data_IF_227462319413
#
_entry.id   IF_227462319413
#
_cell.length_a   1.000
_cell.length_b   1.000
_cell.length_c   1.000
_cell.angle_alpha   90.00
_cell.angle_beta   90.00
_cell.angle_gamma   90.00
#
_symmetry.space_group_name_H-M   'P 1'
#
loop_
_entity.id
_entity.type
_entity.pdbx_description
1 polymer ?
#
# COMPACT_ATOMS: atom_id res chain seq x y z
N UNK A 1 0.11 6.37 -23.97
CA UNK A 1 0.93 7.74 -23.25
C UNK A 1 1.16 7.55 -22.21
N UNK A 2 -0.09 8.04 -21.19
CA UNK A 2 0.29 7.87 -20.12
C UNK A 2 0.94 6.87 -19.22
N UNK A 3 0.49 5.63 -19.41
CA UNK A 3 1.58 4.66 -19.11
C UNK A 3 2.85 4.40 -19.10
N UNK A 4 3.65 5.23 -20.20
CA UNK A 4 4.98 5.43 -20.85
C UNK A 4 5.69 6.00 -19.39
N UNK A 5 4.58 7.69 -19.48
CA UNK A 5 5.03 8.27 -18.28
C UNK A 5 5.14 7.77 -17.15
N UNK A 6 4.19 7.20 -16.73
CA UNK A 6 4.07 6.47 -15.24
C UNK A 6 5.65 5.77 -14.85
N UNK A 7 5.71 5.09 -16.19
CA UNK A 7 6.70 4.02 -16.05
C UNK A 7 7.87 4.51 -16.09
N UNK A 8 7.96 5.79 -16.78
CA UNK A 8 9.31 6.27 -16.51
C UNK A 8 10.06 7.14 -15.38
N UNK A 9 8.70 7.96 -14.99
CA UNK A 9 8.83 8.74 -13.71
C UNK A 9 9.10 7.97 -12.68
N UNK A 10 8.64 6.81 -12.38
CA UNK A 10 8.90 5.73 -11.56
C UNK A 10 10.24 5.21 -11.67
N UNK A 11 10.72 4.95 -12.26
CA UNK A 11 12.23 3.96 -12.76
C UNK A 11 13.06 5.26 -12.21
N UNK A 12 12.56 6.54 -12.79
CA UNK A 12 13.48 7.83 -12.42
C UNK A 12 13.65 8.20 -10.94
N UNK A 13 12.18 8.14 -10.33
CA UNK A 13 11.97 7.88 -8.63
C UNK A 13 13.06 6.69 -7.64
N UNK A 14 12.79 5.90 -8.66
CA UNK A 14 13.70 4.81 -7.82
C UNK A 14 15.52 5.11 -7.93
N UNK A 15 15.84 5.49 -9.18
CA UNK A 15 17.03 5.68 -9.48
C UNK A 15 17.82 7.14 -8.41
N UNK A 16 16.18 8.12 -8.00
CA UNK A 16 16.53 9.29 -7.31
C UNK A 16 16.80 8.93 -6.03
N UNK A 17 15.72 7.83 -5.64
CA UNK A 17 16.25 7.43 -3.95
C UNK A 17 17.40 6.21 -4.08
N UNK A 18 17.57 5.79 -4.66
CA UNK A 18 19.22 4.99 -4.77
C UNK A 18 20.28 5.93 -4.54
N UNK A 19 20.26 7.03 -5.02
CA UNK A 19 20.94 7.94 -5.07
C UNK A 19 21.42 8.67 -3.57
N UNK A 20 20.04 9.14 -3.43
CA UNK A 20 20.48 9.58 -1.62
C UNK A 20 20.91 8.64 -1.12
N UNK A 21 20.14 7.25 -1.14
CA UNK A 21 20.57 6.09 -0.27
C UNK A 21 21.94 5.64 0.02
N UNK A 22 22.80 5.95 -1.36
CA UNK A 22 24.33 5.89 -1.58
C UNK A 22 25.07 6.81 -1.24
N UNK A 23 24.76 8.15 -0.64
CA UNK A 23 25.15 9.24 -0.04
C UNK A 23 25.25 9.34 1.42
N UNK A 24 24.00 8.65 1.97
CA UNK A 24 23.59 8.19 3.33
C UNK A 24 24.50 6.55 3.72
N UNK A 25 24.34 6.01 3.18
CA UNK A 25 25.10 4.74 3.70
C UNK A 25 25.85 3.79 2.12
N UNK A 26 27.12 3.68 1.69
CA UNK A 26 27.57 3.42 0.89
C UNK A 26 27.41 1.63 0.72
N UNK A 27 27.03 1.01 1.35
CA UNK A 27 26.86 -0.67 1.96
C UNK A 27 25.31 -0.90 1.36
N UNK A 28 24.16 0.11 1.69
CA UNK A 28 22.94 -0.20 1.54
C UNK A 28 22.64 -0.14 -0.03
N UNK A 29 23.22 0.36 -0.80
CA UNK A 29 22.65 1.11 -1.87
C UNK A 29 23.66 0.48 -2.77
N UNK A 30 23.52 -0.81 -3.48
CA UNK A 30 23.98 -2.11 -4.49
C UNK A 30 23.41 -2.33 -5.44
N UNK A 31 24.02 -2.11 -6.65
CA UNK A 31 23.27 -2.26 -8.06
C UNK A 31 22.35 -3.34 -7.95
N UNK A 32 22.43 -4.11 -7.52
CA UNK A 32 21.69 -5.58 -7.10
C UNK A 32 20.11 -4.78 -6.57
N UNK A 33 20.62 -4.61 -5.26
CA UNK A 33 18.86 -3.75 -4.78
C UNK A 33 18.66 -2.87 -5.34
N UNK A 34 18.63 -2.02 -6.15
CA UNK A 34 18.57 -1.05 -7.08
C UNK A 34 17.36 -1.60 -8.07
N UNK A 35 17.85 -2.84 -8.72
CA UNK A 35 17.09 -3.67 -9.41
C UNK A 35 16.04 -4.23 -9.44
N UNK A 36 16.12 -4.86 -7.99
CA UNK A 36 15.43 -5.37 -7.41
C UNK A 36 13.87 -4.51 -7.34
N UNK A 37 14.33 -3.42 -6.50
CA UNK A 37 13.15 -2.04 -6.22
C UNK A 37 13.14 -1.78 -7.47
N UNK A 38 13.23 -1.71 -8.46
CA UNK A 38 12.64 -1.60 -9.77
C UNK A 38 11.94 -2.85 -10.23
N UNK A 39 11.98 -3.43 -9.96
CA UNK A 39 11.28 -4.89 -10.32
C UNK A 39 9.53 -4.88 -9.84
N UNK A 40 10.26 -4.61 -8.26
CA UNK A 40 9.01 -4.33 -7.21
C UNK A 40 8.32 -3.16 -7.06
N UNK A 41 8.72 -1.76 -7.59
CA UNK A 41 8.34 -0.72 -8.27
C UNK A 41 6.98 -0.84 -9.83
N UNK A 42 7.65 -1.30 -10.28
CA UNK A 42 6.72 -2.02 -11.33
C UNK A 42 5.45 -3.22 -11.42
N UNK A 43 5.82 -4.14 -10.32
CA UNK A 43 4.92 -4.67 -9.90
C UNK A 43 4.09 -4.55 -9.05
N UNK A 44 4.31 -3.32 -8.53
CA UNK A 44 3.60 -2.58 -7.18
C UNK A 44 2.41 -1.50 -8.47
N UNK A 45 3.08 -0.73 -9.62
CA UNK A 45 2.02 0.16 -10.63
C UNK A 45 0.97 -1.11 -10.98
N UNK A 46 1.52 -2.39 -11.68
CA UNK A 46 0.51 -3.05 -11.91
C UNK A 46 -0.35 -3.51 -10.80
N UNK A 47 0.01 -3.90 -9.69
CA UNK A 47 -1.19 -3.70 -8.42
C UNK A 47 -1.96 -2.90 -8.49
N UNK A 48 -1.70 -1.64 -8.34
CA UNK A 48 -2.74 -0.34 -8.59
C UNK A 48 -3.63 -0.51 -9.43
N UNK A 49 -3.11 -0.94 -11.23
CA UNK A 49 -3.94 -0.59 -12.55
C UNK A 49 -4.49 -1.51 -12.17
N UNK A 50 -4.15 -3.05 -11.73
CA UNK A 50 -5.30 -4.27 -11.21
C UNK A 50 -6.37 -3.85 -10.81
N UNK A 51 -6.19 -2.98 -9.17
CA UNK A 51 -7.34 -2.99 -8.40
C UNK A 51 -7.98 -1.93 -9.19
N UNK A 52 -7.75 -1.06 -9.84
CA UNK A 52 -8.34 0.34 -10.49
C UNK A 52 -9.39 -0.74 -11.28
N UNK A 53 -8.61 -1.28 -12.28
CA UNK A 53 -9.54 -1.93 -13.31
C UNK A 53 -10.56 -3.08 -12.79
N UNK A 54 -10.27 -3.98 -11.95
CA UNK A 54 -11.29 -5.23 -11.35
C UNK A 54 -11.94 -4.26 -10.52
N UNK A 55 -11.22 -3.61 -9.92
CA UNK A 55 -13.18 -2.85 -8.82
C UNK A 55 -14.20 -2.04 -9.47
N UNK A 56 -14.12 -2.00 -10.91
CA UNK A 56 -15.61 -1.30 -11.33
C UNK A 56 -15.65 0.35 -10.58
N UNK A 57 -14.40 0.84 -10.11
CA UNK A 57 -14.46 1.83 -9.27
C UNK A 57 -14.36 3.63 -10.35
N UNK A 58 -13.67 3.28 -11.33
CA UNK A 58 -13.19 4.32 -11.78
C UNK A 58 -13.77 4.34 -13.49
N UNK A 59 -14.16 5.27 -13.95
CA UNK A 59 -13.77 5.83 -15.58
C UNK A 59 -12.53 5.48 -16.48
N UNK A 60 -12.17 5.52 -17.51
CA UNK A 60 -11.18 5.78 -18.42
C UNK A 60 -10.06 6.18 -18.14
N UNK A 61 -9.84 6.79 -16.78
CA UNK A 61 -8.42 7.87 -16.66
C UNK A 61 -7.64 7.01 -16.17
N UNK A 62 -6.50 7.35 -16.34
CA UNK A 62 -5.45 6.70 -16.03
C UNK A 62 -4.24 7.60 -14.78
N UNK A 63 -4.78 8.29 -14.24
CA UNK A 63 -4.57 9.31 -12.88
C UNK A 63 -4.08 8.59 -11.80
N UNK A 64 -4.30 7.25 -11.42
CA UNK A 64 -3.80 6.51 -10.36
C UNK A 64 -2.05 6.10 -10.51
N UNK A 65 -1.97 6.10 -12.08
CA UNK A 65 -0.82 5.47 -12.30
C UNK A 65 0.51 6.42 -11.98
N UNK A 66 0.08 8.05 -12.62
CA UNK A 66 1.13 9.23 -12.17
C UNK A 66 0.89 9.87 -10.68
N UNK A 67 -0.49 9.18 -10.33
CA UNK A 67 -0.37 9.65 -8.81
C UNK A 67 0.76 8.82 -8.12
N UNK A 68 0.57 7.66 -8.25
CA UNK A 68 1.48 6.50 -7.59
C UNK A 68 3.02 6.57 -7.70
N UNK A 69 3.27 6.98 -9.20
CA UNK A 69 4.59 7.72 -9.37
C UNK A 69 5.21 8.68 -8.92
N UNK A 70 4.12 10.02 -8.81
CA UNK A 70 5.01 11.07 -8.30
C UNK A 70 4.57 10.91 -6.70
N UNK A 71 3.95 9.87 -5.94
CA UNK A 71 3.99 10.03 -4.73
C UNK A 71 5.33 8.93 -4.57
N UNK A 72 5.64 8.17 -4.78
CA UNK A 72 6.63 7.65 -4.26
C UNK A 72 7.54 7.97 -4.77
N UNK A 73 8.26 8.88 -5.54
CA UNK A 73 8.76 10.30 -5.78
C UNK A 73 8.97 11.06 -4.59
N UNK A 74 8.05 12.09 -4.34
CA UNK A 74 7.74 12.46 -2.85
C UNK A 74 8.60 12.21 -1.92
N UNK A 75 8.12 10.80 -1.47
CA UNK A 75 8.53 9.97 -0.03
C UNK A 75 9.91 10.11 -0.11
N UNK A 76 10.67 10.18 0.70
CA UNK A 76 11.53 10.47 1.59
C UNK A 76 12.14 8.82 2.01
N UNK A 77 12.63 8.25 0.95
CA UNK A 77 13.09 6.79 1.20
C UNK A 77 14.52 6.97 1.50
N UNK A 78 14.79 6.25 2.46
CA UNK A 78 16.22 6.43 3.59
C UNK A 78 16.39 5.22 3.38
N UNK A 79 16.00 3.77 3.22
CA UNK A 79 16.53 3.21 2.88
C UNK A 79 15.62 1.66 2.33
N UNK A 80 16.13 0.97 1.80
CA UNK A 80 15.59 0.20 0.56
C UNK A 80 14.87 -1.49 1.65
N UNK A 81 14.14 -1.57 2.24
CA UNK A 81 13.51 -2.70 2.53
C UNK A 81 12.69 -3.98 1.85
N UNK A 82 13.59 -4.65 1.03
CA UNK A 82 12.79 -5.16 -0.07
C UNK A 82 11.84 -6.19 0.62
N UNK A 83 12.04 -6.68 2.08
CA UNK A 83 11.61 -7.64 2.39
C UNK A 83 9.69 -7.36 2.58
N UNK A 84 10.14 -6.24 3.84
CA UNK A 84 8.88 -5.28 3.55
C UNK A 84 8.11 -4.72 2.15
N UNK A 85 8.81 -4.27 1.67
CA UNK A 85 8.01 -4.10 0.19
C UNK A 85 7.30 -5.47 -0.13
N UNK A 86 7.51 -6.53 -0.34
CA UNK A 86 6.95 -8.01 -0.68
C UNK A 86 6.04 -8.25 -0.08
N UNK A 87 6.16 -8.14 1.58
CA UNK A 87 4.94 -8.29 2.79
C UNK A 87 3.82 -7.54 2.40
N UNK A 88 4.33 -6.03 1.73
CA UNK A 88 3.26 -5.11 1.87
C UNK A 88 2.46 -5.56 0.18
N UNK A 89 3.20 -5.99 -0.59
CA UNK A 89 2.37 -6.72 -1.90
C UNK A 89 1.38 -8.21 -1.47
N UNK A 90 1.84 -8.59 -0.54
CA UNK A 90 1.44 -9.67 -0.25
C UNK A 90 0.41 -9.24 0.46
N UNK A 91 -0.23 -8.19 1.67
CA UNK A 91 -1.13 -7.64 2.36
C UNK A 91 -2.00 -7.68 0.88
N UNK A 92 -1.29 -6.42 -0.26
CA UNK A 92 -2.39 -5.98 -0.94
C UNK A 92 -3.16 -6.91 -2.05
N UNK A 93 -2.33 -8.34 -1.88
CA UNK A 93 -3.62 -9.43 -2.39
C UNK A 93 -4.21 -9.53 -1.61
N UNK A 94 -4.17 -9.93 -0.53
CA UNK A 94 -5.16 -9.93 0.71
C UNK A 94 -6.32 -9.60 0.30
N UNK A 95 -6.33 -7.80 0.35
CA UNK A 95 -7.02 -6.85 0.26
C UNK A 95 -8.23 -6.85 -1.55
N UNK A 96 -7.50 -7.41 -2.28
CA UNK A 96 -7.65 -7.68 -3.71
C UNK A 96 -8.65 -8.92 -3.39
N UNK A 97 -8.58 -9.60 -2.96
CA UNK A 97 -9.49 -11.04 -2.38
C UNK A 97 -10.62 -10.96 -1.81
N UNK A 98 -10.59 -10.37 -0.76
CA UNK A 98 -11.37 -9.74 0.67
C UNK A 98 -12.43 -8.67 -0.21
N UNK A 99 -11.85 -7.76 -0.94
CA UNK A 99 -12.82 -6.85 -1.57
C UNK A 99 -13.76 -7.60 -2.81
N UNK A 100 -13.46 -8.80 -3.30
CA UNK A 100 -14.01 -9.14 -4.04
C UNK A 100 -15.73 -10.35 -3.72
N UNK A 101 -15.32 -10.27 -2.44
CA UNK A 101 -16.33 -11.15 -1.66
C UNK A 101 -17.80 -10.67 -2.05
N UNK A 102 -18.47 -10.67 -2.85
CA UNK A 102 -19.96 -10.54 -3.11
C UNK A 102 -20.84 -12.08 -2.78
N UNK A 103 -22.06 -11.78 -2.72
CA UNK A 103 -23.03 -13.26 -2.12
C UNK A 103 -22.87 -14.29 -2.81
N UNK A 104 -21.72 -14.34 -4.02
CA UNK A 104 -22.01 -15.43 -4.61
C UNK A 104 -21.51 -16.79 -3.92
N UNK A 105 -22.12 -17.67 -4.61
CA UNK A 105 -21.33 -19.16 -4.22
C UNK A 105 -20.14 -19.60 -3.98
N UNK A 106 -19.35 -18.75 -4.22
CA UNK A 106 -17.73 -18.83 -4.50
C UNK A 106 -16.89 -18.07 -3.25
N UNK A 107 -18.01 -17.42 -2.14
CA UNK A 107 -17.19 -16.59 -1.42
C UNK A 107 -15.93 -16.98 -0.29
N UNK A 108 -16.13 -18.14 0.25
CA UNK A 108 -15.39 -18.93 1.08
C UNK A 108 -13.99 -19.13 0.42
N UNK A 109 -13.64 -19.44 -0.95
CA UNK A 109 -12.74 -19.48 -1.68
C UNK A 109 -11.87 -18.33 -1.50
N UNK A 110 -12.34 -17.02 -1.64
CA UNK A 110 -11.94 -15.51 -1.69
C UNK A 110 -11.61 -15.02 -0.38
N UNK A 111 -12.36 -15.54 1.00
CA UNK A 111 -12.13 -15.37 1.99
C UNK A 111 -11.14 -15.90 2.43
N UNK A 112 -10.76 -17.52 1.99
CA UNK A 112 -9.47 -18.26 2.71
C UNK A 112 -8.29 -17.65 1.77
N UNK A 113 -8.46 -17.44 0.55
CA UNK A 113 -7.04 -16.88 -0.42
C UNK A 113 -6.81 -14.99 0.33
N UNK A 114 -7.85 -14.76 1.09
CA UNK A 114 -7.06 -13.09 1.71
C UNK A 114 -7.13 -13.59 2.96
N UNK A 115 -6.81 -14.38 3.35
CA UNK A 115 -6.29 -15.07 4.77
C UNK A 115 -5.22 -15.56 4.20
N UNK A 116 -5.22 -16.84 3.41
CA UNK A 116 -3.72 -17.20 3.11
C UNK A 116 -2.52 -16.02 2.65
N UNK A 117 -2.76 -15.35 2.00
CA UNK A 117 -1.74 -14.17 1.57
C UNK A 117 -1.61 -12.98 2.85
N UNK A 118 -2.76 -12.74 3.83
CA UNK A 118 -2.05 -12.57 4.63
C UNK A 118 -1.02 -13.37 5.94
N UNK A 119 -1.57 -14.25 5.63
CA UNK A 119 -0.58 -14.77 6.47
C UNK A 119 0.99 -14.66 5.81
N UNK A 120 0.81 -15.20 5.08
CA UNK A 120 2.57 -15.32 3.84
C UNK A 120 2.90 -13.84 4.36
N UNK A 121 2.28 -12.51 4.59
CA UNK A 121 2.73 -11.43 4.77
C UNK A 121 2.88 -11.27 6.29
N UNK A 122 2.60 -11.89 7.38
CA UNK A 122 3.02 -11.89 8.67
C UNK A 122 4.39 -13.07 8.87
N UNK A 123 4.76 -13.57 7.80
CA UNK A 123 6.04 -14.38 7.74
C UNK A 123 7.16 -13.18 7.62
N UNK A 124 6.73 -12.58 6.55
CA UNK A 124 7.86 -11.45 6.62
C UNK A 124 7.75 -10.29 8.05
N UNK A 125 6.93 -9.80 8.18
CA UNK A 125 6.61 -8.71 9.65
C UNK A 125 5.29 -9.17 10.61
N UNK A 126 5.46 -9.51 11.53
CA UNK A 126 4.16 -9.76 12.56
C UNK A 126 3.60 -8.49 12.57
N UNK A 127 4.16 -7.51 12.37
CA UNK A 127 2.51 -6.45 12.44
C UNK A 127 1.26 -6.60 11.69
N UNK A 128 1.97 -7.30 10.69
CA UNK A 128 0.80 -7.31 9.36
C UNK A 128 -0.55 -8.49 10.19
N UNK A 129 -0.23 -9.05 11.32
CA UNK A 129 -1.40 -9.43 12.24
C UNK A 129 -2.58 -9.04 12.40
N UNK A 130 -2.32 -6.93 12.47
CA UNK A 130 -3.29 -6.19 12.89
C UNK A 130 -4.51 -6.13 11.90
N UNK A 131 -4.33 -6.36 10.38
CA UNK A 131 -4.92 -6.52 9.59
C UNK A 131 -5.48 -7.41 9.27
N UNK A 132 -5.87 -8.14 10.39
CA UNK A 132 -6.95 -9.15 10.53
C UNK A 132 -8.61 -8.44 10.92
N UNK A 133 -8.30 -7.55 11.78
CA UNK A 133 -9.27 -6.76 11.59
C UNK A 133 -9.72 -5.94 10.97
N UNK A 134 -8.73 -5.52 9.84
CA UNK A 134 -9.25 -4.49 8.20
C UNK A 134 -9.88 -6.38 7.87
N UNK A 135 -9.69 -7.21 7.54
CA UNK A 135 -10.67 -8.34 7.03
C UNK A 135 -11.85 -8.55 7.22
N UNK A 136 -12.06 -8.45 8.42
CA UNK A 136 -13.09 -8.66 9.06
C UNK A 136 -14.07 -7.51 9.14
N UNK A 137 -13.39 -6.65 9.17
CA UNK A 137 -13.97 -5.20 9.21
C UNK A 137 -14.80 -4.72 7.69
N UNK A 138 -13.93 -5.36 6.87
CA UNK A 138 -15.01 -5.49 5.27
C UNK A 138 -15.54 -6.94 4.94
N UNK A 139 -15.61 -7.71 5.53
CA UNK A 139 -16.31 -8.47 5.80
C UNK A 139 -18.01 -8.05 6.30
N UNK A 140 -17.67 -7.28 7.26
CA UNK A 140 -18.68 -6.64 8.36
C UNK A 140 -19.34 -5.54 7.12
N UNK A 141 -18.85 -4.89 6.63
CA UNK A 141 -19.55 -4.05 5.61
C UNK A 141 -20.25 -4.69 4.56
N UNK A 142 -19.69 -5.79 4.09
CA UNK A 142 -20.50 -6.67 3.28
C UNK A 142 -21.23 -7.87 3.52
N UNK A 143 -21.93 -7.78 4.64
CA UNK A 143 -22.89 -8.73 5.69
C UNK A 143 -22.26 -9.79 6.08
N UNK A 144 -21.14 -10.41 5.51
CA UNK A 144 -20.82 -11.89 5.66
C UNK A 144 -20.51 -11.50 6.72
N UNK A 145 -19.74 -10.97 8.17
CA UNK A 145 -19.23 -11.65 8.98
C UNK A 145 -19.82 -12.65 9.98
N UNK A 146 -19.91 -14.14 9.76
CA UNK A 146 -19.93 -14.76 10.62
C UNK A 146 -18.50 -15.57 11.02
N UNK A 147 -19.36 -16.28 11.88
CA UNK A 147 -18.23 -16.84 12.86
C UNK A 147 -17.56 -18.15 12.01
N UNK A 148 -18.59 -18.78 10.75
CA UNK A 148 -18.06 -19.49 10.19
C UNK A 148 -16.67 -18.81 9.40
N UNK A 149 -17.07 -17.60 8.88
CA UNK A 149 -16.35 -16.96 7.98
C UNK A 149 -14.78 -16.56 8.31
N UNK A 150 -15.08 -16.36 9.56
CA UNK A 150 -13.73 -15.50 10.82
C UNK A 150 -13.33 -16.77 10.74
N UNK A 151 -13.18 -18.10 10.81
CA UNK A 151 -12.70 -19.53 10.81
C UNK A 151 -12.08 -20.18 9.59
N UNK A 152 -12.41 -19.60 8.53
CA UNK A 152 -12.25 -19.81 7.12
C UNK A 152 -11.01 -18.97 7.17
N UNK A 153 -10.97 -17.21 7.38
CA UNK A 153 -10.05 -16.34 7.25
C UNK A 153 -8.44 -17.10 8.05
N UNK A 154 -9.10 -17.76 9.34
CA UNK A 154 -7.78 -18.19 10.15
C UNK A 154 -7.23 -19.74 9.74
N UNK A 155 -8.16 -20.35 8.96
CA UNK A 155 -7.66 -21.88 8.29
C UNK A 155 -6.00 -21.55 7.88
N UNK A 156 -6.10 -20.56 7.16
CA UNK A 156 -4.49 -20.93 6.06
C UNK A 156 -3.35 -20.74 7.93
N UNK A 157 -3.75 -20.01 8.65
CA UNK A 157 -2.70 -19.91 9.95
C UNK A 157 -2.53 -21.59 10.51
N UNK A 158 -3.43 -22.31 10.58
CA UNK A 158 -3.47 -23.66 10.59
C UNK A 158 -2.57 -24.35 9.49
N UNK A 159 -3.26 -24.23 8.26
CA UNK A 159 -2.69 -25.20 7.10
C UNK A 159 -0.79 -24.89 6.94
N UNK A 160 -0.32 -23.88 7.27
CA UNK A 160 0.55 -23.07 6.97
C UNK A 160 1.44 -23.84 8.68
N UNK A 161 0.59 -23.89 9.78
CA UNK A 161 1.64 -23.94 10.42
C UNK A 161 1.69 -25.57 10.49
N UNK A 162 0.91 -26.46 9.86
CA UNK A 162 1.04 -27.88 10.06
C UNK A 162 2.26 -28.66 9.09
N UNK A 163 2.23 -27.86 7.99
CA UNK A 163 3.13 -27.91 6.67
C UNK A 163 4.44 -26.98 7.59
N UNK A 164 4.59 -26.27 8.30
CA UNK A 164 5.28 -25.77 9.22
C UNK A 164 6.28 -27.24 10.02
N UNK A 165 5.40 -27.68 10.61
CA UNK A 165 5.56 -28.95 12.00
C UNK A 165 5.86 -29.94 11.37
N UNK A 166 5.50 -29.85 9.96
CA UNK A 166 5.84 -31.53 9.27
C UNK A 166 7.16 -31.20 8.54
N UNK A 167 7.65 -29.92 8.15
CA UNK A 167 9.14 -29.80 7.51
C UNK A 167 10.04 -29.46 8.87
N UNK A 168 10.01 -29.38 10.63
CA UNK A 168 10.43 -29.03 11.38
C UNK A 168 10.87 -30.86 11.81
N UNK A 169 9.56 -31.72 11.83
CA UNK A 169 9.84 -33.07 12.19
C UNK A 169 11.34 -33.62 11.36
N UNK A 170 11.06 -33.19 9.33
CA UNK A 170 11.81 -34.06 8.52
C UNK A 170 12.80 -33.43 8.32
N UNK A 171 13.20 -32.14 8.61
CA UNK A 171 14.34 -31.24 8.70
C UNK A 171 15.33 -31.10 9.87
N UNK A 172 16.01 -31.96 10.65
CA UNK A 172 16.83 -32.20 11.72
C UNK A 172 17.41 -30.70 11.74
N UNK A 173 17.53 -29.86 10.73
CA UNK A 173 18.09 -28.38 10.86
C UNK A 173 16.96 -26.88 10.50
N UNK A 174 15.83 -27.50 10.26
CA UNK A 174 14.90 -26.67 10.67
C UNK A 174 15.44 -25.35 11.34
N UNK A 175 14.86 -24.07 11.07
CA UNK A 175 14.62 -23.12 11.83
C UNK A 175 13.53 -23.20 12.98
N UNK A 176 13.96 -23.57 14.23
CA UNK A 176 12.52 -23.23 15.27
C UNK A 176 12.54 -22.02 15.42
N UNK A 177 10.83 -21.84 15.40
CA UNK A 177 10.35 -20.98 15.54
C UNK A 177 10.28 -19.99 16.48
N UNK A 178 11.76 -19.72 17.10
CA UNK A 178 12.65 -18.90 17.93
C UNK A 178 11.87 -17.29 18.03
N UNK A 179 11.02 -17.36 18.26
CA UNK A 179 10.20 -15.46 18.93
C UNK A 179 11.19 -14.28 17.94
N UNK A 180 9.99 -14.14 17.24
CA UNK A 180 10.13 -12.79 16.52
C UNK A 180 10.24 -12.19 17.85
N UNK A 181 11.06 -11.33 18.66
CA UNK A 181 10.44 -11.02 19.66
C UNK A 181 9.59 -9.79 19.27
N UNK A 182 8.64 -10.41 20.06
CA UNK A 182 7.65 -9.15 20.14
C UNK A 182 8.06 -8.10 21.12
N UNK A 183 8.97 -7.42 20.74
CA UNK A 183 9.43 -5.94 21.35
C UNK A 183 8.17 -5.40 21.36
N UNK A 184 7.59 -4.51 22.18
CA UNK A 184 6.69 -3.71 22.12
C UNK A 184 7.54 -2.46 21.83
N UNK A 185 7.10 -2.05 20.43
CA UNK A 185 7.62 -0.99 19.58
C UNK A 185 7.10 0.10 20.37
N UNK A 186 8.89 0.41 20.89
CA UNK A 186 8.87 1.88 21.48
C UNK A 186 8.20 3.00 20.67
N UNK A 187 7.16 3.63 21.25
CA UNK A 187 5.91 4.51 20.58
C UNK A 187 7.00 5.62 20.16
N UNK A 188 7.81 5.78 19.11
CA UNK A 188 7.82 6.99 18.74
C UNK A 188 6.90 7.41 17.70
N UNK A 189 6.30 8.56 18.20
CA UNK A 189 5.23 9.20 17.50
C UNK A 189 6.06 9.87 16.50
N UNK A 190 5.26 9.69 15.47
CA UNK A 190 5.73 9.97 13.39
C UNK A 190 6.77 11.30 13.47
N UNK A 191 7.23 12.01 14.37
CA UNK A 191 8.21 13.11 13.94
C UNK A 191 9.23 12.84 14.50
N UNK A 192 9.98 11.72 13.47
CA UNK A 192 10.90 11.90 13.11
C UNK A 192 11.43 13.30 12.36
N UNK A 193 12.72 14.34 13.15
CA UNK A 193 12.98 15.17 12.79
C UNK A 193 13.04 15.17 11.05
N UNK A 194 13.67 14.25 10.50
CA UNK A 194 13.42 13.86 9.16
C UNK A 194 12.43 14.50 8.61
N UNK A 195 11.24 14.00 8.71
CA UNK A 195 9.87 14.01 7.98
C UNK A 195 8.96 15.20 8.36
N UNK A 196 8.80 16.16 9.28
CA UNK A 196 8.76 17.19 9.74
C UNK A 196 8.76 18.91 8.25
N UNK A 197 9.88 18.23 7.77
CA UNK A 197 10.55 19.43 6.69
C UNK A 197 10.05 18.80 5.18
N UNK A 198 9.35 18.13 4.82
CA UNK A 198 8.68 17.49 3.88
C UNK A 198 7.78 17.93 3.76
N UNK A 199 7.92 18.78 2.80
CA UNK A 199 6.74 19.77 1.66
C UNK A 199 5.75 18.98 1.23
N UNK A 200 6.25 18.14 0.41
CA UNK A 200 5.53 16.70 -0.12
C UNK A 200 4.87 15.87 0.58
N UNK A 201 5.20 15.37 1.93
CA UNK A 201 3.96 14.92 2.46
C UNK A 201 2.85 15.51 3.33
N UNK A 202 3.25 16.95 3.03
CA UNK A 202 2.22 17.75 3.50
C UNK A 202 1.23 17.68 2.40
N UNK A 203 1.40 18.05 1.09
CA UNK A 203 0.58 17.70 -0.31
C UNK A 203 0.07 16.13 -0.56
N UNK A 204 0.87 14.88 0.24
CA UNK A 204 0.01 13.65 0.13
C UNK A 204 -0.73 14.03 1.22
N UNK A 205 -0.64 14.23 2.30
CA UNK A 205 -2.09 14.48 3.15
C UNK A 205 -2.89 14.99 3.14
N UNK A 206 -2.55 16.46 2.47
CA UNK A 206 -3.91 17.41 1.67
C UNK A 206 -4.56 16.59 0.88
N UNK A 207 -4.41 16.04 -0.46
CA UNK A 207 -4.94 15.16 -1.00
C UNK A 207 -6.04 14.38 -0.56
N UNK A 208 -5.30 13.42 0.24
CA UNK A 208 -6.30 11.81 0.71
C UNK A 208 -7.24 12.97 1.55
N UNK A 209 -7.00 14.14 2.54
CA UNK A 209 -8.21 15.16 3.32
C UNK A 209 -9.01 15.26 1.96
N UNK A 210 -8.66 16.19 1.08
CA UNK A 210 -9.70 16.35 -0.15
C UNK A 210 -10.01 15.30 -0.38
N UNK A 211 -10.01 14.41 -0.76
CA UNK A 211 -10.28 12.85 -1.75
C UNK A 211 -11.15 12.39 -0.69
N UNK A 212 -10.95 12.03 0.72
CA UNK A 212 -11.84 11.71 1.65
C UNK A 212 -13.11 12.58 1.99
N UNK A 213 -12.76 13.96 2.18
CA UNK A 213 -13.86 14.54 2.10
C UNK A 213 -14.94 14.91 1.14
N UNK A 214 -14.51 14.87 -0.25
CA UNK A 214 -15.15 14.81 -1.32
C UNK A 214 -16.17 13.65 -1.80
N UNK A 215 -15.32 12.10 -1.02
CA UNK A 215 -15.87 11.27 -1.33
C UNK A 215 -17.27 10.94 0.07
N UNK A 216 -16.70 11.58 1.00
CA UNK A 216 -18.29 11.63 2.11
C UNK A 216 -19.32 12.12 1.27
N UNK A 217 -19.04 13.41 0.57
CA UNK A 217 -19.89 14.00 -0.01
C UNK A 217 -20.90 13.08 -1.17
N UNK A 218 -20.08 12.26 -1.59
CA UNK A 218 -20.47 11.57 -2.68
C UNK A 218 -21.21 10.25 -2.60
N UNK A 219 -20.64 9.99 -1.32
CA UNK A 219 -21.53 8.63 -0.48
C UNK A 219 -23.34 8.85 -0.26
N UNK A 220 -23.23 10.06 0.12
CA UNK A 220 -24.92 10.79 -0.12
C UNK A 220 -25.54 10.10 -0.95
N UNK A 221 -25.78 10.12 -2.34
CA UNK A 221 -25.98 10.06 -3.93
C UNK A 221 -25.81 8.62 -4.04
N UNK A 222 -24.79 7.65 -4.13
CA UNK A 222 -24.30 6.48 -4.85
C UNK A 222 -25.32 5.34 -4.37
N UNK A 223 -25.03 4.70 -4.97
CA UNK A 223 -25.65 2.85 -5.17
C UNK A 223 -25.18 2.13 -3.96
N UNK A 224 -26.26 1.19 -3.61
CA UNK A 224 -25.30 0.51 -2.19
C UNK A 224 -24.12 -0.23 -2.16
N UNK A 225 -24.00 -0.66 -3.37
CA UNK A 225 -23.06 -1.89 -3.78
C UNK A 225 -21.58 -0.83 -3.92
N UNK A 226 -22.05 0.25 -4.68
CA UNK A 226 -20.61 1.19 -4.46
C UNK A 226 -20.32 1.89 -3.56
N UNK A 227 -21.27 1.70 -2.61
CA UNK A 227 -21.09 2.17 -0.73
C UNK A 227 -20.10 0.84 0.05
N UNK A 228 -20.62 -0.20 -0.61
CA UNK A 228 -19.24 -1.00 0.06
C UNK A 228 -18.26 -1.27 0.17
N UNK A 229 -18.09 -1.30 -1.40
CA UNK A 229 -16.36 -1.27 -1.92
C UNK A 229 -15.46 0.00 -1.45
N UNK A 230 -16.77 1.12 -1.35
CA UNK A 230 -16.01 2.17 -1.06
C UNK A 230 -15.78 2.36 0.77
N UNK A 231 -16.31 2.12 1.25
CA UNK A 231 -16.08 1.31 2.94
C UNK A 231 -14.69 0.67 2.83
N UNK A 232 -15.05 -0.57 2.11
CA UNK A 232 -13.66 -1.27 2.50
C UNK A 232 -12.32 -0.37 2.10
N UNK A 233 -12.53 0.49 1.03
CA UNK A 233 -11.16 0.97 0.76
C UNK A 233 -10.86 2.09 1.57
N UNK A 234 -11.82 3.03 2.34
CA UNK A 234 -11.93 3.83 3.26
C UNK A 234 -11.06 3.07 4.63
N UNK A 235 -11.82 1.87 4.90
CA UNK A 235 -10.98 1.02 5.86
C UNK A 235 -9.51 0.52 5.91
N UNK A 236 -9.03 0.32 4.64
CA UNK A 236 -7.88 0.09 4.57
C UNK A 236 -7.01 1.28 4.88
N UNK A 237 -7.55 2.71 4.07
CA UNK A 237 -6.57 3.61 4.19
C UNK A 237 -6.53 4.00 6.08
N UNK A 238 -7.55 4.00 6.59
CA UNK A 238 -7.64 4.11 8.05
C UNK A 238 -6.64 3.41 8.52
N UNK A 239 -6.71 1.91 7.82
CA UNK A 239 -5.65 0.70 8.32
C UNK A 239 -4.19 0.69 8.77
N UNK A 240 -3.88 1.64 7.20
CA UNK A 240 -2.63 1.80 6.80
C UNK A 240 -2.21 3.06 7.47
N UNK A 241 -3.20 3.78 7.98
CA UNK A 241 -2.70 4.81 8.80
C UNK A 241 -2.30 4.71 10.49
N UNK A 242 -3.39 3.76 10.89
CA UNK A 242 -3.17 3.52 12.23
C UNK A 242 -1.57 2.58 11.88
N UNK A 243 -1.06 2.34 11.53
CA UNK A 243 -0.07 0.88 11.32
C UNK A 243 1.25 2.42 10.80
N UNK A 244 0.54 3.31 9.95
CA UNK A 244 2.00 4.51 9.82
C UNK A 244 1.96 4.83 11.22
N UNK A 245 1.21 5.25 12.31
CA UNK A 245 1.21 5.79 13.26
C UNK A 245 1.50 5.06 14.33
N UNK A 246 1.60 3.97 14.45
CA UNK A 246 1.79 2.68 15.73
C UNK A 246 2.64 1.96 15.43
N UNK A 247 3.68 1.88 14.20
CA UNK A 247 4.54 0.92 13.76
C UNK A 247 6.01 1.34 14.17
N UNK A 248 6.01 2.43 14.79
CA UNK A 248 7.30 2.80 14.96
C UNK A 248 8.49 2.91 14.01
N UNK A 249 9.61 4.25 14.06
CA UNK A 249 10.57 3.95 13.60
C UNK A 249 10.80 3.25 12.58
N UNK A 250 10.75 3.31 11.48
CA UNK A 250 10.70 2.61 10.26
C UNK A 250 9.83 1.57 9.71
N UNK A 251 8.88 1.74 9.92
CA UNK A 251 7.63 1.74 9.56
C UNK A 251 7.23 2.05 7.79
N UNK A 252 8.47 1.75 7.23
CA UNK A 252 8.24 1.72 5.53
C UNK A 252 7.44 1.45 4.98
N UNK A 253 6.62 -0.19 5.54
CA UNK A 253 5.45 -0.61 4.77
C UNK A 253 4.03 0.72 4.48
N UNK A 254 3.98 0.70 5.56
CA UNK A 254 2.70 2.21 5.92
C UNK A 254 2.53 2.60 4.98
N UNK A 255 3.85 3.30 4.25
CA UNK A 255 4.18 4.25 3.50
C UNK A 255 3.11 3.57 1.85
N UNK A 256 4.19 2.24 1.75
CA UNK A 256 3.89 1.77 0.36
C UNK A 256 2.16 1.13 -0.16
N UNK A 257 2.04 0.94 1.15
CA UNK A 257 0.80 0.25 1.33
C UNK A 257 -0.38 1.65 1.25
N UNK A 258 -0.32 2.49 2.04
CA UNK A 258 -0.99 4.00 1.72
C UNK A 258 -0.69 4.65 0.54
N UNK A 259 0.00 4.25 -0.15
CA UNK A 259 0.36 4.98 -1.69
C UNK A 259 -0.07 4.36 -2.38
N UNK A 260 -0.60 3.42 -2.61
CA UNK A 260 -1.19 2.54 -3.06
C UNK A 260 -3.36 2.90 -2.74
N UNK A 261 -3.45 2.63 -1.72
CA UNK A 261 -4.76 3.18 -1.57
C UNK A 261 -4.94 4.59 -1.94
N UNK A 262 -4.01 5.57 -1.57
CA UNK A 262 -4.47 7.37 -2.06
C UNK A 262 -4.40 7.27 -3.41
N UNK A 263 -3.39 6.71 -4.01
CA UNK A 263 -3.43 6.88 -5.87
C UNK A 263 -4.70 6.27 -6.32
N UNK A 264 -5.25 4.96 -5.73
CA UNK A 264 -6.64 4.40 -6.28
C UNK A 264 -7.38 5.29 -5.95
N UNK A 265 -7.62 5.87 -4.38
CA UNK A 265 -9.30 6.86 -4.08
C UNK A 265 -9.15 7.81 -5.17
N UNK A 266 -7.64 8.91 -5.19
CA UNK A 266 -7.60 10.09 -5.61
C UNK A 266 -8.07 10.08 -7.12
N UNK A 267 -7.93 9.07 -7.90
CA UNK A 267 -8.51 9.03 -9.25
C UNK A 267 -9.79 9.63 -9.23
N UNK A 268 -10.95 8.98 -9.44
CA UNK A 268 -12.26 9.52 -9.37
C UNK A 268 -12.52 11.06 -8.71
N UNK A 269 -11.70 11.65 -7.44
CA UNK A 269 -11.22 13.31 -7.15
C UNK A 269 -11.12 13.70 -8.26
N UNK A 270 -10.28 13.21 -9.01
CA UNK A 270 -9.35 13.80 -9.82
C UNK A 270 -10.34 13.97 -11.58
N UNK A 271 -11.04 12.58 -11.93
CA UNK A 271 -12.41 12.81 -12.51
C UNK A 271 -13.13 13.87 -12.61
N UNK A 272 -13.59 13.80 -11.45
CA UNK A 272 -15.22 14.39 -11.28
C UNK A 272 -14.92 16.30 -11.12
N UNK A 273 -13.45 16.57 -11.45
CA UNK A 273 -13.52 18.26 -11.90
C UNK A 273 -14.01 18.08 -13.62
N UNK A 274 -14.76 19.09 -13.52
CA UNK A 274 -15.36 19.33 -14.69
C UNK A 274 -14.32 20.58 -15.68
N UNK A 275 -13.46 21.47 -14.94
CA UNK A 275 -12.14 21.73 -15.12
C UNK A 275 -11.01 21.16 -15.38
N UNK A 276 -10.47 20.60 -16.22
CA UNK A 276 -9.38 19.58 -16.45
C UNK A 276 -8.07 20.91 -15.92
N UNK A 277 -7.94 22.13 -16.20
CA UNK A 277 -6.71 23.13 -16.09
C UNK A 277 -6.69 23.00 -14.65
N UNK A 278 -7.41 22.80 -13.46
CA UNK A 278 -7.31 22.44 -12.17
C UNK A 278 -6.41 21.22 -11.77
N UNK A 279 -6.90 20.03 -12.30
CA UNK A 279 -5.95 18.95 -12.53
C UNK A 279 -4.72 19.21 -12.52
N UNK A 280 -4.41 20.02 -14.04
CA UNK A 280 -3.39 20.03 -14.27
C UNK A 280 -2.28 20.98 -13.85
N UNK A 281 -3.01 21.78 -13.23
CA UNK A 281 -1.74 22.57 -11.94
C UNK A 281 -1.66 21.87 -10.93
N UNK A 282 -2.38 20.72 -10.02
CA UNK A 282 -1.94 20.20 -9.61
C UNK A 282 -0.76 19.35 -9.41
N UNK A 283 -0.98 18.75 -10.71
CA UNK A 283 -0.30 17.62 -11.81
C UNK A 283 1.25 18.76 -11.40
N UNK A 284 1.35 19.68 -12.22
CA UNK A 284 2.44 20.25 -12.67
C UNK A 284 3.39 21.01 -10.82
N UNK A 285 2.36 21.22 -9.56
CA UNK A 285 2.71 21.72 -8.54
C UNK A 285 3.40 20.03 -7.64
N UNK A 286 3.07 19.10 -8.29
CA UNK A 286 3.39 18.05 -7.40
C UNK A 286 4.78 17.63 -8.26
N UNK A 287 5.00 18.16 -9.44
CA UNK A 287 5.79 17.77 -10.48
C UNK A 287 7.06 18.56 -9.81
N UNK A 288 6.95 19.51 -9.71
CA UNK A 288 8.26 20.75 -9.43
C UNK A 288 8.81 20.66 -7.64
N UNK A 289 7.78 19.79 -6.89
CA UNK A 289 7.61 19.90 -5.40
C UNK A 289 8.61 18.14 -5.49
N UNK A 290 8.88 17.54 -6.62
CA UNK A 290 8.85 16.12 -6.87
C UNK A 290 10.51 16.19 -7.26
N UNK A 291 10.65 17.34 -8.29
CA UNK A 291 12.12 17.85 -8.92
C UNK A 291 12.86 18.78 -8.20
N UNK A 292 12.16 19.37 -6.59
CA UNK A 292 12.55 20.32 -6.30
C UNK A 292 14.59 20.38 -5.94
N UNK A 293 14.83 19.31 -5.57
CA UNK A 293 15.84 18.67 -5.28
C UNK A 293 16.72 18.84 -6.69
N UNK A 294 16.42 18.13 -8.07
CA UNK A 294 16.56 18.11 -8.61
C UNK A 294 17.26 19.11 -9.60
N UNK A 295 16.62 19.96 -9.84
CA UNK A 295 15.76 21.40 -10.30
C UNK A 295 17.12 22.06 -9.41
N UNK A 296 17.28 21.93 -8.12
CA UNK A 296 18.41 22.80 -7.60
C UNK A 296 19.36 22.71 -7.70
N UNK A 297 19.74 21.47 -8.15
CA UNK A 297 21.39 21.06 -8.58
C UNK A 297 21.74 20.95 -9.65
N UNK A 298 20.94 21.65 -10.82
CA UNK A 298 21.24 22.14 -12.00
C UNK A 298 21.15 23.73 -12.09
N UNK A 299 20.17 24.68 -11.06
CA UNK A 299 20.81 26.04 -10.76
C UNK A 299 21.81 26.44 -10.52
N UNK A 300 22.46 25.72 -9.39
CA UNK A 300 23.13 25.94 -8.71
C UNK A 300 24.67 24.91 -8.29
#
# INVERSE_FOLDING_TARGET
>A
MGYFIAFTLLLLAVNSHNKTILLNNSLEGSTLKLSVAGILSVISLIFVEWTVRRQLLFQTGSYHLLLFSLFFWILPINRWDLWLWIASLLLWLSFINIIKVDANTNSNNFIFNAGFWLVFSIFFKVDFFYFYLTIWGVLYFKGQLNFKNIFITLLPVFCISVIWLSLFILITKFPSLQTANVIPSNFSFLWSELYSESLGLFFVIITITLVVLKYFRMLIYSRNSQKVNFYSTILILLSSIIIILFGGSGNVISWVSFLMVTSILSTQYFESFKRKWLVELFFTICFLVAFQNEINSILF
#
